data_IF_404139001153
#
_entry.id   IF_404139001153
#
_cell.length_a   1.000
_cell.length_b   1.000
_cell.length_c   1.000
_cell.angle_alpha   90.00
_cell.angle_beta   90.00
_cell.angle_gamma   90.00
#
_symmetry.space_group_name_H-M   'P 1'
#
loop_
_entity.id
_entity.type
_entity.pdbx_description
1 polymer ?
#
# COMPACT_ATOMS: atom_id res chain seq x y z
N UNK A 1 -29.44 1.71 -6.90
CA UNK A 1 -28.51 2.28 -5.83
C UNK A 1 -27.29 1.10 -5.90
N UNK A 2 -26.25 0.88 -5.65
CA UNK A 2 -25.42 0.11 -5.68
C UNK A 2 -25.43 0.32 -3.87
N UNK A 3 -26.18 -0.38 -3.00
CA UNK A 3 -25.75 -0.17 -1.34
C UNK A 3 -24.17 -0.66 -1.54
N UNK A 4 -24.03 0.56 -0.39
CA UNK A 4 -22.58 0.30 -0.14
C UNK A 4 -22.24 -0.92 0.96
N UNK A 5 -21.39 -2.08 1.15
CA UNK A 5 -21.63 -2.97 1.74
C UNK A 5 -21.67 -2.62 3.43
N UNK A 6 -22.78 -2.80 3.95
CA UNK A 6 -22.17 -2.36 5.69
C UNK A 6 -20.70 -2.43 6.17
N UNK A 7 -20.07 -1.67 6.60
CA UNK A 7 -18.73 -1.87 7.40
C UNK A 7 -18.71 -2.92 8.24
N UNK A 8 -17.44 -3.83 7.92
CA UNK A 8 -17.05 -5.15 8.72
C UNK A 8 -16.67 -4.42 9.81
N UNK A 9 -17.10 -5.57 10.90
CA UNK A 9 -16.89 -5.52 12.36
C UNK A 9 -15.85 -5.51 12.48
N UNK A 10 -15.12 -4.53 13.27
CA UNK A 10 -13.42 -4.57 14.08
C UNK A 10 -13.23 -5.45 14.39
N UNK A 11 -12.21 -5.76 13.75
CA UNK A 11 -11.41 -7.10 14.51
C UNK A 11 -12.03 -8.48 13.72
N UNK A 12 -13.37 -8.14 12.98
CA UNK A 12 -13.83 -9.49 12.90
C UNK A 12 -13.33 -10.15 11.53
N UNK A 13 -12.37 -9.23 10.06
CA UNK A 13 -12.19 -9.97 9.38
C UNK A 13 -11.42 -8.92 8.35
N UNK A 14 -10.29 -9.17 8.22
CA UNK A 14 -9.91 -8.28 6.82
C UNK A 14 -10.75 -7.94 5.77
N UNK A 15 -10.64 -6.40 5.78
CA UNK A 15 -11.14 -5.65 4.44
C UNK A 15 -10.46 -5.99 3.00
N UNK A 16 -11.01 -5.71 1.91
CA UNK A 16 -9.93 -5.86 0.54
C UNK A 16 -10.48 -4.17 0.46
N UNK A 17 -9.40 -3.50 0.10
CA UNK A 17 -9.17 -2.37 -1.28
C UNK A 17 -8.75 -3.02 -2.43
N UNK A 18 -9.22 -2.75 -3.41
CA UNK A 18 -8.86 -2.93 -4.56
C UNK A 18 -7.99 -1.51 -5.29
N UNK A 19 -6.73 -1.47 -5.66
CA UNK A 19 -5.91 -0.91 -6.48
C UNK A 19 -5.75 -1.21 -8.08
N UNK A 20 -5.88 -0.38 -8.66
CA UNK A 20 -5.83 -0.74 -10.48
C UNK A 20 -4.88 0.37 -10.37
N UNK A 21 -3.83 -0.71 -11.04
CA UNK A 21 -2.76 0.11 -11.88
C UNK A 21 -2.42 0.24 -12.97
N UNK A 22 -1.82 1.08 -13.02
CA UNK A 22 -1.81 1.71 -14.56
C UNK A 22 -0.73 2.00 -15.46
N UNK A 23 0.54 1.55 -14.99
CA UNK A 23 1.70 1.30 -15.25
C UNK A 23 2.59 0.22 -14.61
N UNK A 24 4.18 -0.13 -15.45
CA UNK A 24 4.85 -1.37 -15.07
C UNK A 24 4.90 -0.93 -13.40
N UNK A 25 5.48 0.54 -13.58
CA UNK A 25 5.89 0.50 -12.26
C UNK A 25 5.17 1.78 -12.05
N UNK A 26 4.63 1.97 -10.89
CA UNK A 26 3.91 3.03 -10.06
C UNK A 26 3.78 3.22 -8.42
N UNK A 27 3.94 4.01 -7.81
CA UNK A 27 4.06 4.62 -6.61
C UNK A 27 2.79 5.24 -6.70
N UNK A 28 1.42 4.36 -6.12
CA UNK A 28 0.28 5.29 -5.63
C UNK A 28 -0.21 5.46 -4.45
N UNK A 29 -0.34 6.77 -4.25
CA UNK A 29 -1.10 7.34 -3.15
C UNK A 29 -2.71 6.38 -2.73
N UNK A 30 -3.07 5.89 -1.84
CA UNK A 30 -3.73 5.08 -1.53
C UNK A 30 -4.02 5.83 0.10
N UNK A 31 -3.57 6.73 0.62
CA UNK A 31 -3.95 7.30 1.93
C UNK A 31 -5.63 7.39 2.34
N UNK A 32 -6.23 8.08 0.95
CA UNK A 32 -7.72 8.53 1.03
C UNK A 32 -8.44 7.14 1.24
N UNK A 33 -8.36 6.13 0.83
CA UNK A 33 -8.62 4.89 0.68
C UNK A 33 -9.02 4.18 1.98
N UNK A 34 -7.58 4.53 2.78
CA UNK A 34 -7.50 3.90 3.69
C UNK A 34 -8.09 4.64 5.34
N UNK A 35 -7.91 6.10 5.38
CA UNK A 35 -8.12 7.04 5.99
C UNK A 35 -9.81 6.99 5.99
N UNK A 36 -10.07 6.41 4.73
CA UNK A 36 -12.25 6.33 4.73
C UNK A 36 -12.54 5.18 5.93
N UNK A 37 -11.37 4.17 5.34
CA UNK A 37 -12.03 2.93 6.24
C UNK A 37 -11.36 3.19 7.54
N UNK A 38 -10.74 3.76 7.78
CA UNK A 38 -10.59 3.95 9.50
C UNK A 38 -11.41 4.85 10.25
N UNK A 39 -11.91 6.06 9.54
CA UNK A 39 -12.81 7.17 9.60
C UNK A 39 -14.69 5.92 10.24
N UNK A 40 -14.74 5.19 8.86
CA UNK A 40 -16.01 3.99 8.75
C UNK A 40 -16.19 3.42 10.20
N UNK A 41 -15.26 2.77 10.52
CA UNK A 41 -14.80 1.75 11.56
C UNK A 41 -15.06 2.18 13.16
N UNK A 42 -15.66 3.97 13.22
CA UNK A 42 -15.64 4.21 14.07
C UNK A 42 -14.53 4.06 15.83
N UNK A 43 -13.30 3.25 14.99
CA UNK A 43 -12.85 3.07 16.21
C UNK A 43 -11.38 4.49 16.38
N UNK A 44 -11.82 5.03 18.26
CA UNK A 44 -11.06 5.78 18.70
C UNK A 44 -9.75 5.62 18.94
N UNK A 45 -8.98 4.83 19.04
CA UNK A 45 -8.22 4.46 19.53
C UNK A 45 -7.46 2.97 19.42
N UNK A 46 -6.61 3.08 18.17
CA UNK A 46 -5.92 1.50 17.85
C UNK A 46 -5.05 1.13 16.75
N UNK A 47 -5.40 0.67 16.16
CA UNK A 47 -3.95 0.42 14.62
C UNK A 47 -4.98 -0.12 13.76
N UNK A 48 -4.62 0.29 12.35
CA UNK A 48 -4.72 -0.06 11.18
C UNK A 48 -3.74 -0.81 10.27
N UNK A 49 -3.84 -2.37 9.94
CA UNK A 49 -3.01 -3.20 9.49
C UNK A 49 -2.89 -3.52 8.43
N UNK A 50 -1.91 -2.82 6.92
CA UNK A 50 -2.01 -3.43 5.96
C UNK A 50 -1.06 -4.66 5.16
N UNK A 51 -1.63 -5.38 4.49
CA UNK A 51 -0.77 -6.24 4.11
C UNK A 51 -1.54 -6.41 2.31
N UNK A 52 -0.13 -6.67 1.75
CA UNK A 52 -0.22 -6.44 0.15
C UNK A 52 -0.14 -7.79 -0.10
N UNK A 53 -1.14 -8.90 -1.04
CA UNK A 53 -1.31 -10.22 -0.76
C UNK A 53 -0.58 -10.30 -2.78
N UNK A 54 0.36 -10.01 -2.99
CA UNK A 54 1.22 -10.18 -4.26
C UNK A 54 2.88 -10.04 -4.19
N UNK A 55 3.46 -10.88 -4.81
CA UNK A 55 4.90 -10.49 -4.85
C UNK A 55 5.67 -9.82 -5.44
N UNK A 56 5.12 -8.88 -6.19
CA UNK A 56 5.41 -8.37 -7.32
C UNK A 56 4.80 -6.34 -7.18
N UNK A 57 4.61 -6.11 -5.80
CA UNK A 57 3.88 -4.95 -5.21
C UNK A 57 4.28 -5.34 -3.71
N UNK A 58 4.39 -4.06 -2.98
CA UNK A 58 4.61 -3.13 -2.08
C UNK A 58 3.50 -2.19 -1.36
N UNK A 59 3.90 -2.11 -0.33
CA UNK A 59 3.43 -0.95 0.93
C UNK A 59 4.37 -0.15 0.96
N UNK A 60 4.34 1.31 1.29
CA UNK A 60 5.36 2.23 2.15
C UNK A 60 4.83 3.17 2.33
N UNK A 61 5.59 3.97 3.86
CA UNK A 61 4.87 5.27 4.50
C UNK A 61 5.95 6.24 4.47
N UNK A 62 5.71 6.99 3.49
CA UNK A 62 6.65 8.16 3.28
C UNK A 62 6.40 9.36 3.11
N UNK A 63 6.83 10.59 2.57
CA UNK A 63 6.02 11.97 2.51
C UNK A 63 5.32 11.92 0.92
N UNK A 64 3.98 12.28 1.47
CA UNK A 64 2.77 12.76 0.51
C UNK A 64 2.73 14.16 -0.01
N UNK A 65 3.80 15.00 0.79
CA UNK A 65 3.06 16.55 0.11
C UNK A 65 3.77 16.88 -0.90
N UNK A 66 5.02 16.54 -1.57
CA UNK A 66 5.79 16.83 -2.44
C UNK A 66 5.84 14.84 -3.18
N UNK A 67 5.05 15.13 -4.41
CA UNK A 67 5.21 14.37 -5.55
C UNK A 67 7.03 14.20 -5.68
N UNK A 68 7.55 14.50 -5.67
CA UNK A 68 9.26 14.36 -5.97
C UNK A 68 9.68 13.19 -5.23
N UNK A 69 9.16 12.86 -4.31
CA UNK A 69 10.16 12.22 -3.06
C UNK A 69 9.32 10.66 -3.78
N UNK A 70 7.96 10.60 -3.93
CA UNK A 70 7.61 9.06 -4.45
C UNK A 70 8.20 9.17 -5.73
N UNK A 71 8.51 10.19 -7.08
CA UNK A 71 9.61 9.87 -7.97
C UNK A 71 11.06 8.99 -7.60
N UNK A 72 11.67 9.94 -6.79
CA UNK A 72 12.85 10.03 -6.60
C UNK A 72 13.41 8.00 -5.79
N UNK A 73 12.11 7.86 -4.74
CA UNK A 73 12.26 6.42 -4.52
C UNK A 73 11.91 5.80 -5.52
N UNK A 74 11.06 5.61 -6.56
CA UNK A 74 10.98 4.70 -7.69
C UNK A 74 12.17 4.74 -8.04
N UNK A 75 13.00 5.94 -8.73
CA UNK A 75 14.23 5.91 -9.80
C UNK A 75 15.14 5.32 -8.80
N UNK A 76 15.18 5.20 -7.76
CA UNK A 76 16.36 4.88 -6.58
C UNK A 76 16.30 3.03 -6.79
N UNK A 77 14.92 3.19 -6.71
CA UNK A 77 14.91 1.38 -6.47
C UNK A 77 15.20 0.70 -8.17
N UNK A 78 14.86 1.24 -8.99
CA UNK A 78 14.96 1.25 -10.53
C UNK A 78 17.00 1.43 -10.59
N UNK A 79 17.34 2.17 -9.85
CA UNK A 79 19.30 2.22 -10.45
C UNK A 79 19.21 0.72 -9.50
N UNK A 80 18.88 0.53 -8.07
CA UNK A 80 19.49 0.15 -6.96
C UNK A 80 19.16 -1.71 -7.62
N UNK A 81 17.95 -1.88 -7.94
CA UNK A 81 17.65 -2.94 -9.16
C UNK A 81 17.46 -3.20 -10.29
N UNK A 82 18.34 -3.16 -11.19
CA UNK A 82 17.74 -2.47 -12.62
C UNK A 82 17.29 -3.96 -13.24
N UNK A 83 16.30 -3.82 -13.94
CA UNK A 83 15.20 -5.04 -14.73
C UNK A 83 15.88 -5.65 -15.66
N UNK A 84 17.25 -5.11 -16.31
CA UNK A 84 17.83 -5.77 -17.51
C UNK A 84 19.22 -6.68 -16.91
N UNK A 85 19.39 -6.62 -15.47
CA UNK A 85 20.63 -7.44 -14.73
C UNK A 85 20.26 -9.05 -15.08
N UNK A 86 21.48 -9.95 -14.49
CA UNK A 86 21.35 -11.23 -14.82
C UNK A 86 20.44 -12.14 -13.97
N UNK A 87 19.47 -12.09 -13.61
CA UNK A 87 18.63 -12.89 -12.45
C UNK A 87 18.44 -14.76 -13.13
N UNK A 88 17.96 -15.51 -12.40
CA UNK A 88 17.89 -16.76 -12.62
C UNK A 88 16.84 -16.47 -12.93
N UNK A 89 15.32 -15.58 -12.60
CA UNK A 89 14.12 -15.79 -12.89
C UNK A 89 14.10 -15.55 -14.46
N UNK A 90 13.15 -16.17 -15.25
CA UNK A 90 13.10 -16.35 -16.22
C UNK A 90 11.81 -15.18 -17.41
N UNK A 91 10.96 -14.82 -16.27
CA UNK A 91 9.94 -14.63 -17.08
C UNK A 91 10.00 -12.83 -16.97
N UNK A 92 11.38 -12.02 -16.81
CA UNK A 92 11.66 -10.90 -16.88
C UNK A 92 11.39 -9.81 -15.86
N UNK A 93 10.72 -10.44 -14.82
CA UNK A 93 10.40 -9.54 -13.79
C UNK A 93 10.85 -10.21 -12.06
N UNK A 94 11.85 -10.02 -12.41
CA UNK A 94 12.96 -10.78 -11.43
C UNK A 94 13.10 -9.24 -10.29
N UNK A 95 13.24 -8.03 -10.97
CA UNK A 95 13.14 -7.13 -10.59
C UNK A 95 12.41 -6.77 -9.53
N UNK A 96 10.78 -7.04 -10.05
CA UNK A 96 10.26 -6.89 -9.94
C UNK A 96 9.66 -7.57 -8.15
N UNK A 97 10.19 -8.57 -7.90
CA UNK A 97 10.13 -9.89 -6.97
C UNK A 97 10.92 -8.90 -6.03
N UNK A 98 11.97 -8.38 -6.59
CA UNK A 98 13.27 -7.87 -5.56
C UNK A 98 12.86 -6.42 -4.46
N UNK A 99 12.57 -5.58 -5.62
CA UNK A 99 11.66 -4.11 -5.14
C UNK A 99 10.84 -4.43 -4.33
N UNK A 100 9.69 -5.53 -4.90
CA UNK A 100 8.66 -6.06 -3.54
C UNK A 100 9.33 -6.71 -2.14
N UNK A 101 10.42 -7.11 -2.29
CA UNK A 101 11.08 -7.35 -1.03
C UNK A 101 11.65 -7.00 -0.34
N UNK A 102 12.27 -5.74 -1.02
CA UNK A 102 12.78 -4.42 -0.37
C UNK A 102 12.33 -3.59 0.20
N UNK A 103 11.13 -3.31 -0.35
CA UNK A 103 9.89 -2.33 -0.01
C UNK A 103 9.05 -3.23 0.86
N UNK A 104 8.91 -4.42 1.08
CA UNK A 104 7.75 -4.70 1.96
C UNK A 104 6.35 -4.98 1.41
N UNK A 105 5.74 -6.08 2.09
CA UNK A 105 4.59 -6.06 1.94
C UNK A 105 3.14 -5.77 3.26
N UNK A 106 3.81 -5.04 4.13
CA UNK A 106 2.77 -5.34 4.99
C UNK A 106 3.43 -3.78 5.83
N UNK A 107 2.37 -2.98 6.01
CA UNK A 107 2.86 -1.47 7.42
C UNK A 107 1.78 -1.56 8.17
N UNK A 108 1.46 -0.62 9.32
CA UNK A 108 0.82 -0.55 10.73
C UNK A 108 0.83 0.80 10.60
N UNK A 109 -0.24 1.56 11.02
CA UNK A 109 -0.77 2.99 11.50
C UNK A 109 -1.33 3.18 12.28
N UNK A 110 -0.91 4.11 13.18
CA UNK A 110 -1.72 4.22 14.63
C UNK A 110 -3.17 5.09 13.92
N UNK A 111 -4.31 4.18 15.09
CA UNK A 111 -5.82 5.28 14.91
C UNK A 111 -5.56 6.17 16.22
N UNK A 112 -6.00 7.62 16.50
CA UNK A 112 -5.45 8.61 17.28
C UNK A 112 -6.89 9.53 17.21
N UNK A 113 -7.64 9.88 17.69
CA UNK A 113 -8.96 10.39 18.16
C UNK A 113 -9.62 10.02 16.79
N UNK A 114 -10.31 8.80 16.00
CA UNK A 114 -10.82 8.21 15.39
C UNK A 114 -10.36 8.56 14.01
N UNK A 115 -9.22 9.13 14.24
CA UNK A 115 -8.59 9.23 12.98
C UNK A 115 -7.12 8.58 12.30
N UNK A 116 -6.68 8.29 10.99
CA UNK A 116 -5.49 7.62 10.96
C UNK A 116 -4.65 8.90 11.43
N UNK A 117 -3.31 8.41 12.05
CA UNK A 117 -2.89 8.94 13.02
C UNK A 117 -1.46 9.34 12.39
N UNK A 118 -1.36 9.38 10.82
CA UNK A 118 -0.14 9.77 10.07
C UNK A 118 0.94 10.68 10.85
N UNK A 119 2.16 11.19 10.30
CA UNK A 119 2.75 12.37 10.67
C UNK A 119 2.26 13.09 9.93
N UNK A 120 2.91 14.19 9.47
CA UNK A 120 2.15 15.78 8.80
C UNK A 120 2.61 15.30 7.52
N UNK A 121 3.42 14.62 7.22
CA UNK A 121 4.05 14.75 5.70
C UNK A 121 3.80 13.39 5.33
N UNK A 122 3.12 12.49 6.19
CA UNK A 122 2.94 11.07 5.69
C UNK A 122 2.16 10.45 5.26
N UNK A 123 2.24 10.00 3.93
CA UNK A 123 1.31 8.98 3.10
C UNK A 123 1.47 7.56 3.09
N UNK A 124 0.32 7.06 2.56
CA UNK A 124 0.35 5.29 1.97
C UNK A 124 0.34 5.38 1.09
N UNK A 125 1.57 4.43 0.49
CA UNK A 125 1.65 4.28 -0.76
C UNK A 125 1.55 2.88 -0.91
N UNK A 126 0.74 2.11 -2.06
CA UNK A 126 0.99 1.00 -3.18
C UNK A 126 1.84 1.31 -4.16
N UNK A 127 2.58 0.31 -4.52
CA UNK A 127 3.79 0.17 -5.07
C UNK A 127 3.95 -0.93 -5.58
N UNK A 128 3.60 -0.87 -7.32
CA UNK A 128 3.86 -1.57 -8.28
C UNK A 128 4.57 -1.82 -8.96
N UNK A 129 5.14 -2.69 -8.78
CA UNK A 129 6.35 -3.18 -9.98
C UNK A 129 6.42 -3.76 -10.94
N UNK A 130 5.20 -4.79 -11.50
CA UNK A 130 5.30 -5.41 -12.61
C UNK A 130 3.36 -5.47 -13.05
N UNK A 131 3.26 -4.02 -13.02
CA UNK A 131 1.69 -3.59 -13.80
C UNK A 131 1.68 -3.27 -15.38
N UNK A 132 0.67 -3.18 -15.32
CA UNK A 132 -0.65 -2.23 -15.14
C UNK A 132 -1.19 -3.65 -14.75
N UNK A 133 -1.81 -3.88 -13.82
CA UNK A 133 -2.95 -4.96 -12.87
C UNK A 133 -3.74 -4.11 -12.29
N UNK A 134 -5.27 -5.38 -11.64
CA UNK A 134 -5.97 -5.12 -10.35
C UNK A 134 -4.76 -5.53 -9.29
N UNK A 135 -4.93 -5.06 -8.31
CA UNK A 135 -4.16 -5.12 -7.30
C UNK A 135 -5.11 -5.17 -5.99
N UNK A 136 -4.83 -5.64 -4.93
CA UNK A 136 -5.14 -5.85 -3.79
C UNK A 136 -4.68 -5.53 -2.45
N UNK A 137 -5.35 -4.90 -1.57
CA UNK A 137 -4.19 -4.51 -0.39
C UNK A 137 -5.73 -4.64 0.66
N UNK A 138 -5.09 -5.92 1.99
CA UNK A 138 -5.78 -6.37 2.54
C UNK A 138 -5.78 -5.20 3.60
N UNK A 139 -7.14 -4.79 4.48
CA UNK A 139 -6.91 -4.03 5.71
C UNK A 139 -7.21 -4.60 6.85
N UNK A 140 -6.79 -4.27 8.36
CA UNK A 140 -7.46 -5.04 9.04
C UNK A 140 -7.45 -3.99 10.32
N UNK A 141 -8.64 -3.14 10.88
CA UNK A 141 -8.56 -2.04 12.13
C UNK A 141 -9.10 -3.15 13.34
N UNK A 142 -8.03 -3.09 14.35
CA UNK A 142 -7.88 -3.11 15.96
C UNK A 142 -8.22 -2.22 16.49
N UNK A 143 -9.02 -2.41 17.79
CA UNK A 143 -9.21 -1.06 18.51
C UNK A 143 -8.64 -1.76 19.91
N UNK A 144 -7.83 -0.67 20.40
CA UNK A 144 -7.04 -1.02 21.60
C UNK A 144 -8.03 -1.89 23.02
#
# INVERSE_FOLDING_TARGET
MKENPAPAAVGAAWQVVSVETTARTQIKDITREIAALVKQSGVESGVVHLYVPHTTAGILINESDDPDVARDIGDALDRLVPRGAAYKHYEGNADSHIKASLVGVSAVAPIEGGKLGLGRWQGIFFCEFDGPRQRQVKVRISRD
#
